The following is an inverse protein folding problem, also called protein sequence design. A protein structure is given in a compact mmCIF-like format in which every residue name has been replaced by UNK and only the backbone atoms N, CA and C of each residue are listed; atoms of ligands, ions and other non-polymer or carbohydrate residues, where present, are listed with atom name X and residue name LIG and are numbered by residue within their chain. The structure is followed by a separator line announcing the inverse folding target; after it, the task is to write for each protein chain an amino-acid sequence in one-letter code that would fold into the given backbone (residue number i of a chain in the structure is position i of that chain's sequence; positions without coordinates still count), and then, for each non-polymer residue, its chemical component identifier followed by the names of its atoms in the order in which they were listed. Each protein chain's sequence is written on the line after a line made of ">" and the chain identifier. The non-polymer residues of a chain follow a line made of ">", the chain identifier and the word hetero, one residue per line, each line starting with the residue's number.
data_IF_212056425705
#
_entry.id   IF_212056425705
#
_cell.length_a   1.000
_cell.length_b   1.000
_cell.length_c   1.000
_cell.angle_alpha   90.00
_cell.angle_beta   90.00
_cell.angle_gamma   90.00
#
_symmetry.space_group_name_H-M   'P 1'
#
loop_
_entity.id
_entity.type
_entity.pdbx_description
1 polymer ?
#
# COMPACT_ATOMS: atom_id res chain seq x y z
N UNK A 1 -34.88 -19.20 5.26
CA UNK A 1 -34.26 -19.85 5.58
C UNK A 1 -33.42 -19.62 6.77
N UNK A 2 -32.61 -20.42 7.74
CA UNK A 2 -31.72 -19.78 8.83
C UNK A 2 -30.22 -20.00 8.31
N UNK A 3 -29.59 -19.28 8.40
CA UNK A 3 -28.37 -19.36 8.58
C UNK A 3 -27.32 -19.12 9.94
N UNK A 4 -26.44 -20.40 10.31
CA UNK A 4 -26.16 -19.98 11.58
C UNK A 4 -24.33 -20.14 11.46
N UNK A 5 -23.89 -19.56 12.81
CA UNK A 5 -21.95 -19.93 12.17
C UNK A 5 -21.30 -20.58 12.48
N UNK A 6 -22.17 -22.44 11.37
CA UNK A 6 -21.39 -23.61 11.40
C UNK A 6 -21.14 -23.46 9.31
N UNK A 7 -22.58 -22.22 8.96
CA UNK A 7 -22.39 -22.74 7.34
C UNK A 7 -21.36 -22.48 7.23
N UNK A 8 -20.39 -23.07 6.00
CA UNK A 8 -19.35 -22.63 5.58
C UNK A 8 -19.56 -21.30 4.20
N UNK A 9 -18.63 -20.44 3.85
CA UNK A 9 -19.15 -19.19 3.22
C UNK A 9 -19.53 -19.58 1.74
N UNK A 10 -19.48 -20.45 0.68
CA UNK A 10 -19.86 -21.09 -0.37
C UNK A 10 -21.49 -21.50 -0.50
N UNK A 11 -21.61 -21.98 0.98
CA UNK A 11 -23.25 -22.40 1.40
C UNK A 11 -24.27 -21.22 1.44
N UNK A 12 -22.90 -19.86 2.69
CA UNK A 12 -24.19 -19.07 2.61
C UNK A 12 -24.25 -18.07 1.36
N UNK A 13 -23.29 -18.04 0.42
CA UNK A 13 -23.65 -17.24 -0.36
C UNK A 13 -24.75 -18.11 -1.29
N UNK A 14 -24.98 -19.34 -1.49
CA UNK A 14 -25.94 -20.17 -2.37
C UNK A 14 -26.89 -20.00 -1.69
N UNK A 15 -27.52 -19.52 -0.29
CA UNK A 15 -28.74 -19.56 0.06
C UNK A 15 -28.88 -18.07 -0.16
N UNK A 16 -28.25 -16.97 0.30
CA UNK A 16 -28.37 -15.80 0.00
C UNK A 16 -29.27 -15.61 -1.08
N UNK A 17 -27.97 -16.56 -2.04
CA UNK A 17 -28.44 -15.80 -4.04
C UNK A 17 -29.90 -16.25 -4.13
N UNK A 18 -30.02 -17.93 -3.49
CA UNK A 18 -31.21 -18.11 -3.75
C UNK A 18 -32.65 -17.68 -3.10
N UNK A 19 -32.49 -16.62 -2.09
CA UNK A 19 -33.40 -16.09 -1.16
C UNK A 19 -33.20 -14.95 -1.51
N UNK A 20 -32.67 -14.17 -2.73
CA UNK A 20 -32.87 -12.85 -3.08
C UNK A 20 -33.88 -11.88 -3.01
N UNK A 21 -35.39 -12.83 -2.96
CA UNK A 21 -36.06 -12.13 -2.49
C UNK A 21 -37.57 -12.23 -1.42
N UNK A 22 -36.68 -12.54 -0.69
CA UNK A 22 -37.25 -13.33 0.79
C UNK A 22 -36.48 -13.07 2.30
N UNK A 23 -37.21 -13.41 3.46
CA UNK A 23 -36.41 -13.39 4.21
C UNK A 23 -35.30 -14.44 5.01
N UNK A 24 -33.95 -13.81 5.54
CA UNK A 24 -33.48 -14.90 5.62
C UNK A 24 -32.94 -14.32 7.22
N UNK A 25 -32.87 -15.37 8.03
CA UNK A 25 -32.66 -15.54 9.79
C UNK A 25 -31.70 -15.97 9.84
N UNK A 26 -30.42 -14.80 10.43
CA UNK A 26 -29.31 -15.57 11.10
C UNK A 26 -29.67 -15.60 12.91
N UNK A 27 -28.68 -16.84 13.13
CA UNK A 27 -28.15 -17.09 14.33
C UNK A 27 -27.05 -16.76 14.56
N UNK A 28 -26.99 -15.69 15.44
CA UNK A 28 -25.39 -15.31 15.99
C UNK A 28 -24.89 -14.96 16.76
N UNK A 29 -23.75 -15.46 16.91
CA UNK A 29 -22.69 -15.33 18.27
C UNK A 29 -22.76 -13.14 18.41
N UNK A 30 -22.97 -12.39 19.34
CA UNK A 30 -22.66 -11.54 19.34
C UNK A 30 -21.07 -10.72 19.87
N UNK A 31 -20.38 -10.29 19.07
CA UNK A 31 -18.90 -9.60 19.65
C UNK A 31 -18.93 -8.63 20.66
N UNK A 32 -18.03 -8.36 21.48
CA UNK A 32 -18.40 -8.13 22.84
C UNK A 32 -17.34 -6.60 22.64
N UNK A 33 -16.64 -6.68 21.60
CA UNK A 33 -15.64 -5.31 21.54
C UNK A 33 -15.47 -5.27 19.80
N UNK A 34 -16.37 -4.09 19.62
CA UNK A 34 -16.67 -3.46 18.41
C UNK A 34 -16.01 -1.62 19.01
N UNK A 35 -14.86 -1.96 17.78
CA UNK A 35 -14.13 -0.28 17.76
C UNK A 35 -15.16 0.69 17.33
N UNK A 36 -15.22 1.69 18.28
CA UNK A 36 -15.70 2.85 18.10
C UNK A 36 -14.92 3.48 17.12
N UNK A 37 -15.75 3.24 15.96
CA UNK A 37 -15.03 4.44 14.95
C UNK A 37 -15.90 5.50 15.21
N UNK A 38 -15.13 6.55 15.43
CA UNK A 38 -15.02 7.71 15.46
C UNK A 38 -15.02 8.31 13.98
N UNK A 39 -16.56 8.65 13.43
CA UNK A 39 -16.73 9.04 11.63
C UNK A 39 -16.85 10.02 11.67
N UNK A 40 -15.29 10.56 11.58
CA UNK A 40 -14.78 11.47 11.03
C UNK A 40 -15.03 11.35 9.34
N UNK A 41 -15.49 12.03 8.75
CA UNK A 41 -15.70 12.19 7.22
C UNK A 41 -14.48 12.05 6.48
N UNK A 42 -13.86 11.18 5.88
CA UNK A 42 -12.49 11.83 5.14
C UNK A 42 -12.54 11.18 3.46
N UNK A 43 -12.45 12.07 2.43
CA UNK A 43 -11.95 12.54 1.21
C UNK A 43 -10.54 12.06 0.53
N UNK A 44 -10.54 11.66 -0.06
CA UNK A 44 -9.14 11.36 -0.51
C UNK A 44 -9.26 11.58 -2.29
N UNK A 45 -7.73 11.75 -2.33
CA UNK A 45 -7.96 11.65 -4.22
C UNK A 45 -7.23 10.72 -4.49
N UNK A 46 -7.57 9.93 -5.83
CA UNK A 46 -6.47 8.62 -6.16
C UNK A 46 -5.28 9.50 -6.91
N UNK A 47 -4.42 8.72 -6.53
CA UNK A 47 -2.72 9.23 -7.34
C UNK A 47 -2.34 8.29 -8.48
N UNK A 48 -3.24 7.04 -8.29
CA UNK A 48 -2.71 5.68 -9.10
C UNK A 48 -3.72 5.39 -9.63
N UNK A 49 -4.08 4.79 -10.73
CA UNK A 49 -4.60 3.86 -10.95
C UNK A 49 -4.66 2.24 -10.71
N UNK A 50 -6.12 2.11 -10.40
CA UNK A 50 -6.61 0.42 -9.41
C UNK A 50 -7.54 -0.29 -10.42
N UNK A 51 -7.09 -1.66 -10.61
CA UNK A 51 -8.04 -3.02 -11.05
C UNK A 51 -8.05 -4.24 -9.87
N UNK A 52 -9.16 -4.75 -9.59
CA UNK A 52 -9.40 -5.47 -8.42
C UNK A 52 -9.03 -6.82 -9.25
N UNK A 53 -9.13 -6.59 -10.86
CA UNK A 53 -9.03 -7.66 -11.97
C UNK A 53 -7.69 -8.36 -12.12
N UNK A 54 -7.10 -7.11 -11.37
CA UNK A 54 -5.33 -7.10 -11.71
C UNK A 54 -4.70 -7.26 -10.65
N UNK A 55 -5.42 -7.41 -9.40
CA UNK A 55 -4.62 -7.52 -8.04
C UNK A 55 -4.57 -8.52 -7.32
N UNK A 56 -4.04 -9.86 -7.81
CA UNK A 56 -4.04 -11.36 -7.02
C UNK A 56 -4.25 -11.00 -5.38
N UNK A 57 -4.01 -10.23 -4.87
CA UNK A 57 -3.77 -10.34 -3.51
C UNK A 57 -4.98 -9.81 -2.51
N UNK A 58 -6.21 -9.19 -3.40
CA UNK A 58 -7.63 -9.19 -2.96
C UNK A 58 -8.47 -10.39 -2.64
N UNK A 59 -8.94 -9.86 -1.28
CA UNK A 59 -9.62 -11.41 -0.79
C UNK A 59 -10.56 -12.04 -1.27
N UNK A 60 -11.11 -10.46 -1.80
CA UNK A 60 -12.42 -11.01 -3.27
C UNK A 60 -12.03 -9.99 -3.96
N UNK A 61 -12.26 -10.45 -5.29
CA UNK A 61 -12.40 -9.48 -6.35
C UNK A 61 -13.97 -8.85 -6.83
N UNK A 62 -14.72 -9.01 -6.33
CA UNK A 62 -15.83 -8.96 -6.56
C UNK A 62 -16.82 -8.04 -5.40
N UNK A 63 -15.51 -7.70 -4.41
CA UNK A 63 -16.03 -6.75 -3.39
C UNK A 63 -15.13 -5.56 -3.92
N UNK A 64 -14.31 -5.53 -4.74
CA UNK A 64 -13.16 -4.34 -4.81
C UNK A 64 -13.77 -3.42 -5.93
N UNK A 65 -13.38 -2.00 -5.49
CA UNK A 65 -13.77 -0.72 -6.06
C UNK A 65 -12.48 -0.50 -7.41
N UNK A 66 -12.89 -0.88 -8.54
CA UNK A 66 -11.74 -0.25 -9.50
C UNK A 66 -11.73 1.72 -9.13
N UNK A 67 -10.29 2.32 -9.17
CA UNK A 67 -10.79 3.48 -9.64
C UNK A 67 -9.63 4.36 -10.43
N UNK A 68 -9.52 5.49 -10.86
CA UNK A 68 -8.51 6.18 -11.68
C UNK A 68 -7.76 7.41 -11.04
N UNK A 69 -6.74 7.54 -11.32
CA UNK A 69 -5.91 8.75 -10.95
C UNK A 69 -6.72 9.98 -10.87
N UNK A 70 -7.03 10.52 -9.95
CA UNK A 70 -7.95 11.83 -10.12
C UNK A 70 -9.13 11.77 -9.32
N UNK A 71 -9.45 10.13 -9.12
CA UNK A 71 -11.36 9.96 -8.40
C UNK A 71 -10.85 10.21 -7.11
N UNK A 72 -12.34 11.22 -6.66
CA UNK A 72 -12.56 11.37 -5.37
C UNK A 72 -13.17 10.23 -4.45
N UNK A 73 -12.02 9.45 -3.87
CA UNK A 73 -13.13 8.65 -2.64
C UNK A 73 -13.46 8.82 -1.39
N UNK A 74 -14.36 8.66 -1.00
CA UNK A 74 -15.04 9.05 0.16
C UNK A 74 -14.54 7.72 1.16
N UNK A 75 -13.98 7.67 2.43
CA UNK A 75 -13.22 6.72 3.23
C UNK A 75 -14.03 6.06 4.12
N UNK A 76 -14.85 4.78 3.90
CA UNK A 76 -15.88 4.81 4.72
C UNK A 76 -15.20 3.20 6.44
N UNK A 77 -14.11 2.99 6.30
CA UNK A 77 -13.40 2.09 7.00
C UNK A 77 -12.20 2.09 6.82
N UNK A 78 -11.02 2.25 7.47
CA UNK A 78 -8.98 1.86 7.51
C UNK A 78 -8.82 1.13 8.75
N UNK A 79 -9.91 0.52 9.66
CA UNK A 79 -9.32 -0.47 10.34
C UNK A 79 -8.74 -1.65 10.20
N UNK A 80 -8.62 -2.00 8.51
CA UNK A 80 -7.21 -2.86 8.22
C UNK A 80 -6.48 -2.63 7.59
N UNK A 81 -5.18 -2.43 7.99
CA UNK A 81 -3.80 -2.31 7.75
C UNK A 81 -3.96 -2.62 5.96
N UNK A 82 -4.06 -3.46 5.51
CA UNK A 82 -3.93 -3.45 3.74
C UNK A 82 -5.16 -3.10 2.79
N UNK A 83 -7.13 -3.43 3.49
CA UNK A 83 -7.95 -3.08 2.63
C UNK A 83 -8.72 -2.14 3.07
N UNK A 84 -8.72 -1.03 2.79
CA UNK A 84 -9.63 0.00 3.44
C UNK A 84 -11.48 0.06 2.37
N UNK A 85 -12.57 0.52 3.06
CA UNK A 85 -13.55 0.08 2.03
C UNK A 85 -13.79 1.80 1.91
N UNK A 86 -14.26 1.97 0.98
CA UNK A 86 -14.14 3.23 0.16
C UNK A 86 -15.63 3.42 -0.68
N UNK A 87 -15.95 4.40 -0.89
CA UNK A 87 -17.40 5.03 -2.04
C UNK A 87 -16.63 5.94 -2.55
N UNK A 88 -16.74 5.50 -3.80
CA UNK A 88 -16.51 7.07 -4.90
C UNK A 88 -17.30 7.78 -4.94
N UNK A 89 -16.96 9.37 -5.06
CA UNK A 89 -18.06 10.18 -4.78
C UNK A 89 -19.18 10.18 -6.14
N UNK A 90 -18.79 10.03 -7.55
CA UNK A 90 -19.72 9.74 -8.54
C UNK A 90 -19.90 8.40 -8.95
N UNK A 91 -20.56 7.63 -8.09
CA UNK A 91 -20.87 6.00 -8.21
C UNK A 91 -22.31 6.14 -7.69
N UNK A 92 -22.98 5.23 -8.34
CA UNK A 92 -24.33 5.18 -7.88
C UNK A 92 -24.68 3.75 -7.03
N UNK A 93 -23.47 3.36 -7.00
CA UNK A 93 -23.43 1.85 -5.52
C UNK A 93 -23.38 2.42 -4.53
N UNK A 94 -24.51 1.82 -3.74
CA UNK A 94 -25.23 1.90 -2.11
C UNK A 94 -23.47 1.75 -1.63
N UNK A 95 -23.43 0.38 -1.82
CA UNK A 95 -21.99 -0.37 -1.25
C UNK A 95 -20.70 0.36 -1.35
N UNK A 96 -19.92 0.23 -0.17
CA UNK A 96 -18.61 0.40 -0.34
C UNK A 96 -17.78 -0.76 -1.30
N UNK A 97 -16.61 -0.35 -1.08
CA UNK A 97 -15.77 -1.87 -1.95
C UNK A 97 -14.45 -1.70 -1.45
N UNK A 98 -13.79 -2.17 -1.90
CA UNK A 98 -12.40 -2.47 -1.15
C UNK A 98 -11.30 -1.68 -2.12
N UNK A 99 -10.25 -0.82 -1.54
CA UNK A 99 -9.60 -0.55 -2.16
C UNK A 99 -8.16 -0.47 -1.37
N UNK A 100 -7.01 -1.20 -2.25
CA UNK A 100 -5.58 -0.92 -1.13
C UNK A 100 -5.41 -0.34 -0.65
N UNK A 101 -4.84 -0.33 1.14
CA UNK A 101 -4.40 0.76 1.34
C UNK A 101 -3.35 1.56 1.47
N UNK A 102 -2.82 3.12 1.72
CA UNK A 102 -1.74 3.75 1.10
C UNK A 102 -0.78 2.95 1.32
N UNK A 103 -0.48 1.94 2.84
CA UNK A 103 0.59 0.98 3.10
C UNK A 103 0.95 -0.13 2.48
N UNK A 104 -0.55 -0.30 1.40
CA UNK A 104 -0.11 -1.56 0.80
C UNK A 104 0.14 -0.97 -0.65
N UNK A 105 -0.07 -0.06 -1.14
CA UNK A 105 0.22 0.82 -2.40
C UNK A 105 1.68 0.57 -2.12
N UNK A 106 2.28 1.28 -1.28
CA UNK A 106 3.51 1.78 -0.81
C UNK A 106 4.76 0.45 -0.84
N UNK A 107 4.09 -0.58 -0.38
CA UNK A 107 4.56 -1.93 -0.36
C UNK A 107 4.91 -2.45 -1.82
N UNK A 108 3.92 -2.32 -2.19
CA UNK A 108 3.81 -2.68 -3.96
C UNK A 108 4.84 -2.50 -4.77
N UNK A 109 4.90 -0.51 -5.09
CA UNK A 109 5.87 0.19 -5.17
C UNK A 109 7.38 0.04 -5.02
N UNK A 110 7.34 -0.27 -3.78
CA UNK A 110 8.67 -0.95 -3.14
C UNK A 110 8.63 -1.97 -3.85
N UNK A 111 8.33 -3.01 -3.69
CA UNK A 111 9.09 -4.10 -4.07
C UNK A 111 8.89 -4.43 -6.25
N UNK A 112 8.02 -3.21 -6.23
CA UNK A 112 8.35 -2.63 -8.02
C UNK A 112 9.98 -2.27 -8.10
N UNK A 113 9.98 -1.27 -7.25
CA UNK A 113 11.41 -0.74 -7.50
C UNK A 113 12.56 -1.49 -7.10
N UNK A 114 12.60 -2.68 -6.47
CA UNK A 114 13.18 -3.57 -5.93
C UNK A 114 13.17 -4.91 -7.13
N UNK A 115 12.44 -5.44 -8.24
CA UNK A 115 12.39 -5.75 -8.55
C UNK A 115 12.94 -6.04 -10.26
N UNK A 116 13.39 -4.56 -10.24
CA UNK A 116 13.90 -3.80 -11.64
C UNK A 116 14.85 -4.04 -11.69
N UNK A 117 15.68 -5.13 -12.45
CA UNK A 117 17.45 -4.75 -12.32
C UNK A 117 17.80 -3.70 -12.63
N UNK A 118 18.71 -3.57 -12.12
CA UNK A 118 19.63 -2.32 -11.82
C UNK A 118 20.15 -2.08 -13.80
N UNK A 119 19.94 -1.22 -13.84
CA UNK A 119 20.56 -0.50 -15.16
C UNK A 119 21.15 0.37 -15.03
N UNK A 120 22.70 -0.10 -15.40
CA UNK A 120 23.98 0.89 -15.45
C UNK A 120 23.60 2.51 -16.43
N UNK A 121 23.42 3.64 -15.58
CA UNK A 121 22.77 4.33 -16.58
C UNK A 121 24.09 4.96 -17.51
N UNK A 122 23.15 4.59 -18.79
CA UNK A 122 24.23 5.09 -20.26
C UNK A 122 23.87 6.43 -20.21
N UNK A 123 24.33 7.50 -18.97
CA UNK A 123 24.25 8.95 -19.20
C UNK A 123 26.00 8.97 -19.91
N UNK A 124 26.00 9.50 -20.67
CA UNK A 124 27.02 10.22 -21.55
C UNK A 124 26.46 10.43 -23.23
N UNK A 125 25.76 11.05 -23.90
CA UNK A 125 25.85 11.55 -25.20
C UNK A 125 26.67 12.73 -25.07
N UNK A 126 27.90 12.87 -24.64
CA UNK A 126 29.05 14.17 -24.94
C UNK A 126 29.15 14.05 -26.33
N UNK A 127 28.59 15.14 -26.93
CA UNK A 127 28.75 15.62 -28.72
C UNK A 127 30.12 16.54 -28.51
N UNK A 128 31.38 15.73 -28.90
CA UNK A 128 32.15 16.04 -29.66
C UNK A 128 33.13 15.12 -30.24
N UNK A 129 33.20 14.97 -31.66
CA UNK A 129 34.27 14.08 -32.53
C UNK A 129 35.15 15.40 -32.43
N UNK A 130 36.38 14.77 -31.19
CA UNK A 130 37.48 15.67 -32.24
C UNK A 130 38.33 14.42 -31.51
N UNK A 131 39.25 13.98 -32.14
CA UNK A 131 40.15 12.54 -32.12
C UNK A 131 41.40 12.65 -30.78
N UNK A 132 41.84 11.72 -30.14
CA UNK A 132 43.06 11.59 -29.93
C UNK A 132 43.09 11.92 -28.69
N UNK A 133 43.44 11.05 -27.23
CA UNK A 133 44.37 10.06 -27.17
C UNK A 133 44.72 9.36 -25.49
N UNK A 134 45.02 8.23 -25.62
CA UNK A 134 45.08 7.25 -24.52
C UNK A 134 45.55 8.02 -23.05
N UNK A 135 44.87 7.85 -22.16
CA UNK A 135 45.36 7.47 -20.66
C UNK A 135 44.48 6.79 -19.71
N UNK A 136 45.75 5.91 -19.62
CA UNK A 136 44.60 4.73 -18.42
C UNK A 136 45.13 5.53 -17.06
N UNK A 137 43.80 5.60 -16.49
CA UNK A 137 43.75 6.65 -15.29
C UNK A 137 44.15 4.90 -14.38
N UNK A 138 45.15 4.33 -14.30
CA UNK A 138 46.31 3.44 -12.82
C UNK A 138 45.46 4.42 -11.81
N UNK A 139 45.05 3.48 -11.10
CA UNK A 139 44.42 3.94 -9.68
C UNK A 139 45.42 3.65 -8.66
N UNK A 140 45.97 4.45 -8.00
CA UNK A 140 47.53 4.08 -7.20
C UNK A 140 46.61 3.71 -5.77
N UNK A 141 46.83 2.77 -5.69
CA UNK A 141 46.15 1.91 -4.43
C UNK A 141 46.89 2.20 -3.28
N UNK A 142 47.53 3.52 -2.76
CA UNK A 142 47.15 4.24 -1.72
C UNK A 142 46.63 4.24 -0.54
N UNK A 143 46.50 3.57 0.26
CA UNK A 143 46.10 3.72 1.72
C UNK A 143 45.92 4.92 2.05
N UNK A 144 45.34 5.95 2.82
CA UNK A 144 45.71 7.01 3.78
C UNK A 144 45.18 6.23 5.08
N UNK A 145 46.31 5.92 6.12
CA UNK A 145 45.42 5.90 7.52
C UNK A 145 44.38 6.81 8.01
N UNK A 146 43.97 6.36 9.04
CA UNK A 146 43.10 6.78 9.89
C UNK A 146 44.03 7.66 10.84
N UNK A 147 43.06 9.17 11.05
CA UNK A 147 43.46 9.90 11.88
C UNK A 147 42.74 10.30 12.69
N UNK A 148 42.99 9.87 14.14
CA UNK A 148 41.96 9.57 15.19
C UNK A 148 41.95 11.01 16.20
N UNK A 149 40.84 11.92 15.60
CA UNK A 149 40.66 13.12 16.43
C UNK A 149 40.02 12.35 17.80
N UNK A 150 40.84 12.51 18.76
CA UNK A 150 40.55 12.86 20.45
C UNK A 150 39.56 13.84 20.70
N UNK A 151 38.50 13.49 21.13
CA UNK A 151 37.44 14.09 21.42
C UNK A 151 37.64 14.55 22.76
N UNK A 152 38.59 15.76 23.07
CA UNK A 152 38.79 16.02 24.47
C UNK A 152 37.61 16.30 25.26
N UNK A 153 37.47 15.77 26.56
CA UNK A 153 35.94 16.06 27.15
C UNK A 153 36.86 16.73 28.32
N UNK A 154 35.93 18.12 28.27
CA UNK A 154 36.33 18.82 29.22
C UNK A 154 35.27 19.09 30.40
N UNK A 155 35.72 18.11 31.35
CA UNK A 155 34.81 17.95 32.81
C UNK A 155 35.14 19.30 33.23
N UNK A 156 33.95 19.80 33.32
CA UNK A 156 33.46 21.05 34.48
C UNK A 156 32.68 20.68 35.52
N UNK A 157 33.46 20.46 36.69
CA UNK A 157 32.89 20.15 38.03
C UNK A 157 32.59 21.51 38.63
N UNK A 158 31.31 21.43 39.38
CA UNK A 158 30.78 21.89 40.94
C UNK A 158 31.26 23.21 40.94
N UNK A 159 30.29 23.67 42.41
CA UNK A 159 30.34 24.58 43.69
C UNK A 159 29.68 26.17 42.96
N UNK A 160 28.97 26.66 43.75
CA UNK A 160 28.19 26.51 45.32
C UNK A 160 26.68 26.64 45.07
#
# INVERSE_FOLDING_TARGET
>A
RVLCGRDGPEQVIQVVQACSHGTIMFKVIPITERPVHNQTMLYVRAMTDYSPQQDPSIPCVDAGMSFRRGDILEIVDQTDTLWWQAKKLQSNSACAGLIPSTNLLKRKQREFWWSQPYQPHACTQTLSTVDEEDDMIAIDDKCVEADEEAFESEELIEEE
#
